data_IF_500180895098
#
_entry.id   IF_500180895098
#
_cell.length_a   1.000
_cell.length_b   1.000
_cell.length_c   1.000
_cell.angle_alpha   90.00
_cell.angle_beta   90.00
_cell.angle_gamma   90.00
#
_symmetry.space_group_name_H-M   'P 1'
#
loop_
_entity.id
_entity.type
_entity.pdbx_description
1 polymer ?
#
# COMPACT_ATOMS: atom_id res chain seq x y z
N UNK A 1 6.23 29.16 -5.69
CA UNK A 1 5.43 28.04 -4.99
C UNK A 1 6.46 26.77 -4.52
N UNK A 2 6.41 26.21 -3.46
CA UNK A 2 6.97 24.61 -3.22
C UNK A 2 5.95 23.54 -3.66
N UNK A 3 6.49 23.42 -4.87
CA UNK A 3 5.87 22.38 -5.12
C UNK A 3 6.20 20.42 -4.44
N UNK A 4 5.08 20.08 -3.38
CA UNK A 4 5.97 19.47 -2.43
C UNK A 4 5.40 18.68 -2.95
N UNK A 5 6.50 17.42 -3.39
CA UNK A 5 6.42 16.23 -3.93
C UNK A 5 6.33 15.14 -3.07
N UNK A 6 4.96 14.47 -2.79
CA UNK A 6 4.60 13.01 -2.21
C UNK A 6 5.71 12.57 -2.71
N UNK A 7 6.27 11.83 -2.05
CA UNK A 7 7.34 10.57 -2.09
C UNK A 7 7.03 9.08 -1.14
N UNK A 8 7.17 7.99 -1.60
CA UNK A 8 7.06 6.96 -0.59
C UNK A 8 8.05 6.39 -0.83
N UNK A 9 9.28 5.52 0.31
CA UNK A 9 9.82 4.24 0.16
C UNK A 9 9.53 3.28 1.39
N UNK A 10 9.04 1.83 0.39
CA UNK A 10 8.59 0.99 1.18
C UNK A 10 10.16 0.45 1.66
N UNK A 11 9.95 0.40 2.90
CA UNK A 11 10.88 -0.15 3.87
C UNK A 11 11.09 -1.00 4.42
N UNK A 12 10.39 -1.97 4.33
CA UNK A 12 9.99 -3.05 4.88
C UNK A 12 8.39 -4.33 4.15
N UNK A 13 8.72 -5.20 4.12
CA UNK A 13 7.40 -6.09 4.01
C UNK A 13 7.37 -7.33 4.80
N UNK A 14 6.60 -7.39 5.64
CA UNK A 14 6.09 -8.75 6.50
C UNK A 14 4.92 -9.12 5.87
N UNK A 15 4.78 -10.63 5.70
CA UNK A 15 4.23 -11.43 4.92
C UNK A 15 3.74 -12.06 5.98
N UNK A 16 3.09 -11.74 6.80
CA UNK A 16 2.40 -12.46 7.75
C UNK A 16 1.31 -13.98 7.42
N UNK A 17 2.18 -14.97 7.55
CA UNK A 17 1.42 -15.93 7.19
C UNK A 17 0.45 -16.42 8.31
N UNK A 18 0.93 -16.07 9.86
CA UNK A 18 0.19 -16.68 10.96
C UNK A 18 -0.20 -15.40 11.40
N UNK A 19 -2.01 -15.95 11.45
CA UNK A 19 -2.82 -15.64 12.27
C UNK A 19 -3.42 -14.45 12.58
N UNK A 20 -3.20 -13.15 11.94
CA UNK A 20 -3.88 -12.14 11.93
C UNK A 20 -5.17 -11.85 10.76
N UNK A 21 -4.25 -12.45 9.34
CA UNK A 21 -5.06 -12.13 8.18
C UNK A 21 -4.21 -10.91 7.16
N UNK A 22 -3.56 -10.09 7.68
CA UNK A 22 -3.09 -8.94 7.02
C UNK A 22 -1.44 -9.39 6.55
N UNK A 23 -0.98 -8.74 5.79
CA UNK A 23 0.65 -8.37 4.95
C UNK A 23 0.13 -7.18 5.40
N UNK A 24 1.67 -6.51 5.73
CA UNK A 24 2.46 -5.90 6.15
C UNK A 24 3.27 -5.02 5.68
N UNK A 25 3.39 -4.04 5.05
CA UNK A 25 3.80 -2.69 3.99
C UNK A 25 4.52 -2.02 4.79
N UNK A 26 5.64 -1.41 5.45
CA UNK A 26 5.72 -0.16 5.85
C UNK A 26 6.58 0.84 5.31
N UNK A 27 6.45 2.44 4.95
CA UNK A 27 6.56 3.12 4.14
C UNK A 27 7.23 4.55 4.81
N UNK A 28 8.37 4.44 4.50
CA UNK A 28 8.65 6.10 4.65
C UNK A 28 7.78 7.27 4.12
N UNK A 29 7.39 7.97 4.46
CA UNK A 29 6.25 9.05 3.92
C UNK A 29 6.75 10.54 3.63
N UNK A 30 7.25 11.38 2.56
CA UNK A 30 7.68 12.34 2.79
C UNK A 30 6.47 13.52 1.76
N UNK A 31 5.22 14.20 2.78
CA UNK A 31 4.09 14.34 1.95
C UNK A 31 4.34 15.92 2.42
N UNK A 32 5.26 16.29 1.99
CA UNK A 32 5.55 18.70 1.99
C UNK A 32 5.39 18.96 3.12
N UNK A 33 4.98 17.74 4.52
CA UNK A 33 5.16 18.40 5.87
C UNK A 33 7.09 18.68 5.71
N UNK A 34 7.36 19.05 6.66
CA UNK A 34 9.21 19.49 6.93
C UNK A 34 9.45 18.32 7.75
N UNK A 35 8.60 16.99 7.86
CA UNK A 35 8.68 15.84 8.60
C UNK A 35 8.40 14.59 7.54
N UNK A 36 9.25 13.39 7.63
CA UNK A 36 9.16 12.27 6.98
C UNK A 36 8.39 11.38 8.66
N UNK A 37 7.69 11.18 7.61
CA UNK A 37 6.42 9.77 8.53
C UNK A 37 6.74 8.14 8.07
N UNK A 38 6.79 7.24 9.14
CA UNK A 38 6.50 5.97 8.87
C UNK A 38 5.21 5.75 9.13
N UNK A 39 4.91 5.07 7.76
CA UNK A 39 3.44 4.50 7.47
C UNK A 39 3.57 3.10 7.55
N UNK A 40 2.18 2.37 8.29
CA UNK A 40 2.19 0.89 8.02
C UNK A 40 0.98 0.37 7.22
N UNK A 41 1.22 0.56 6.04
CA UNK A 41 0.24 -0.20 5.30
C UNK A 41 -0.17 -1.66 5.59
N UNK A 42 -1.85 -2.20 6.30
CA UNK A 42 -1.98 -3.00 6.61
C UNK A 42 -3.19 -3.77 5.23
N UNK A 43 -2.85 -5.20 4.63
CA UNK A 43 -3.67 -5.62 3.46
C UNK A 43 -4.07 -7.07 3.86
N UNK A 44 -5.26 -6.85 3.95
CA UNK A 44 -5.87 -8.00 3.94
C UNK A 44 -5.71 -9.31 3.25
N UNK A 45 -5.71 -10.54 3.77
CA UNK A 45 -5.22 -11.79 3.10
C UNK A 45 -6.58 -12.01 1.77
N UNK A 46 -7.98 -11.84 1.87
CA UNK A 46 -8.87 -11.51 1.00
C UNK A 46 -9.01 -10.34 0.43
N UNK A 47 -8.28 -9.25 0.29
CA UNK A 47 -7.72 -8.00 -0.42
C UNK A 47 -6.98 -8.67 -1.37
N UNK A 48 -5.61 -9.21 -0.94
CA UNK A 48 -4.38 -9.87 -1.80
C UNK A 48 -4.99 -10.97 -2.54
N UNK A 49 -5.74 -11.85 -2.35
CA UNK A 49 -6.33 -12.68 -3.16
C UNK A 49 -7.01 -12.46 -4.05
N UNK A 50 -8.47 -11.10 -4.08
CA UNK A 50 -8.85 -10.54 -5.28
C UNK A 50 -8.28 -9.79 -5.39
N UNK A 51 -7.05 -9.61 -5.40
CA UNK A 51 -6.41 -8.64 -6.54
C UNK A 51 -5.47 -9.69 -7.07
N UNK A 52 -4.88 -10.23 -6.64
CA UNK A 52 -3.98 -11.38 -7.26
C UNK A 52 -5.02 -12.51 -8.21
N UNK A 53 -5.82 -12.59 -7.79
CA UNK A 53 -6.98 -13.47 -9.02
C UNK A 53 -7.65 -12.64 -10.03
N UNK A 54 -7.72 -11.01 -9.99
CA UNK A 54 -7.68 -9.97 -10.72
C UNK A 54 -6.69 -10.20 -11.90
N UNK A 55 -5.11 -9.96 -11.79
CA UNK A 55 -4.23 -9.76 -12.17
C UNK A 55 -3.63 -11.38 -13.19
N UNK A 56 -3.78 -12.66 -12.05
CA UNK A 56 -4.01 -13.80 -13.02
C UNK A 56 -5.39 -13.85 -13.72
N UNK A 57 -6.16 -13.61 -13.88
CA UNK A 57 -7.30 -13.42 -15.41
C UNK A 57 -6.27 -12.57 -16.23
N UNK A 58 -5.90 -11.17 -15.85
CA UNK A 58 -5.01 -10.04 -16.75
C UNK A 58 -4.06 -11.27 -17.25
N UNK A 59 -3.45 -12.41 -17.22
CA UNK A 59 -2.01 -12.99 -17.50
C UNK A 59 -0.34 -12.11 -16.95
N UNK A 60 -0.74 -11.61 -15.48
CA UNK A 60 0.11 -11.01 -15.48
C UNK A 60 1.27 -12.29 -14.70
N UNK A 61 2.29 -12.16 -14.89
CA UNK A 61 3.49 -12.67 -14.28
C UNK A 61 3.80 -13.05 -12.50
N UNK A 62 4.09 -13.78 -11.92
CA UNK A 62 4.14 -14.09 -10.47
C UNK A 62 4.59 -12.51 -10.05
N UNK A 63 5.91 -12.28 -10.14
CA UNK A 63 6.81 -11.31 -10.46
C UNK A 63 6.10 -9.67 -10.22
N UNK A 64 5.02 -9.80 -11.72
CA UNK A 64 4.71 -8.65 -11.76
C UNK A 64 3.20 -8.05 -11.15
N UNK A 65 2.76 -9.51 -10.73
CA UNK A 65 1.52 -9.32 -9.38
C UNK A 65 1.87 -9.06 -8.23
N UNK A 66 3.53 -9.58 -7.59
CA UNK A 66 3.80 -9.29 -5.65
C UNK A 66 4.34 -7.46 -6.36
N UNK A 67 5.02 -6.46 -7.49
CA UNK A 67 5.20 -5.30 -7.74
C UNK A 67 3.53 -4.84 -7.92
N UNK A 68 2.65 -4.80 -8.67
CA UNK A 68 1.44 -4.11 -8.61
C UNK A 68 0.85 -4.08 -7.31
N UNK A 69 0.92 -4.80 -6.21
CA UNK A 69 0.54 -4.74 -4.82
C UNK A 69 1.11 -3.74 -4.04
N UNK A 70 2.62 -3.77 -4.30
CA UNK A 70 3.03 -2.17 -3.59
C UNK A 70 2.87 -1.30 -4.35
N UNK A 71 3.03 -1.25 -5.82
CA UNK A 71 2.25 0.07 -5.89
C UNK A 71 0.99 0.41 -5.39
N UNK A 72 0.20 -0.27 -6.01
CA UNK A 72 -1.19 0.11 -4.91
C UNK A 72 -1.47 0.26 -4.14
N UNK A 73 -0.95 -0.20 -3.21
CA UNK A 73 0.13 0.40 -1.61
C UNK A 73 0.08 2.09 -1.56
N UNK A 74 1.03 2.41 -2.76
CA UNK A 74 1.33 3.46 -2.81
C UNK A 74 0.82 4.54 -3.67
N UNK A 75 -0.08 3.74 -4.27
CA UNK A 75 -1.57 5.34 -5.01
C UNK A 75 -2.35 5.48 -3.74
N UNK A 76 -2.98 4.61 -2.85
CA UNK A 76 -3.59 4.71 -1.75
C UNK A 76 -2.98 5.57 -0.67
N UNK A 77 -1.53 5.34 -0.39
CA UNK A 77 -0.85 6.17 0.17
C UNK A 77 -0.48 7.48 -0.51
N UNK A 78 -0.69 8.20 -1.44
CA UNK A 78 -0.68 8.83 -2.40
C UNK A 78 -2.31 9.92 -2.42
N UNK A 79 -3.10 9.08 -2.52
CA UNK A 79 -4.63 9.43 -2.60
C UNK A 79 -4.55 10.10 -0.81
N UNK A 80 -4.82 9.53 0.03
CA UNK A 80 -4.99 9.98 0.95
C UNK A 80 -3.80 11.14 1.76
N UNK A 81 -2.56 11.17 1.18
CA UNK A 81 -1.57 12.47 1.65
C UNK A 81 -2.15 13.54 0.28
N UNK A 82 -2.71 13.69 -0.64
CA UNK A 82 -3.72 14.58 -1.24
C UNK A 82 -4.92 15.08 -0.44
N UNK A 83 -5.54 14.26 -0.45
CA UNK A 83 -6.50 14.12 0.84
C UNK A 83 -6.01 15.38 2.09
N UNK A 84 -5.16 15.10 3.12
CA UNK A 84 -4.24 15.90 3.96
C UNK A 84 -4.39 14.34 5.17
N UNK A 85 -5.03 13.18 5.05
CA UNK A 85 -5.69 12.33 5.55
C UNK A 85 -5.07 11.02 6.01
N UNK A 86 -3.38 11.72 5.99
CA UNK A 86 -2.68 10.66 5.54
C UNK A 86 -1.99 10.02 7.14
N UNK A 87 -2.77 8.47 7.30
CA UNK A 87 -2.77 8.31 8.69
C UNK A 87 -1.58 7.09 8.91
N UNK A 88 -0.76 6.91 10.54
CA UNK A 88 -0.08 6.17 10.85
C UNK A 88 0.08 4.67 10.37
N UNK A 89 -1.44 4.26 10.43
CA UNK A 89 -1.72 2.72 9.82
C UNK A 89 -2.64 3.24 8.78
N UNK A 90 -2.72 2.33 7.51
CA UNK A 90 -3.50 2.60 6.41
C UNK A 90 -4.68 0.76 6.50
N UNK A 91 -5.30 0.48 6.79
CA UNK A 91 -6.01 -0.98 6.40
C UNK A 91 -6.96 -0.94 5.23
N UNK A 92 -6.40 -2.18 4.68
CA UNK A 92 -7.36 -2.48 3.08
C UNK A 92 -7.67 -3.48 3.52
N UNK A 93 -8.94 -3.85 2.82
CA UNK A 93 -10.04 -4.50 3.22
C UNK A 93 -10.56 -4.76 1.43
N UNK A 94 -11.24 -6.41 1.50
CA UNK A 94 -11.56 -6.60 0.46
C UNK A 94 -12.77 -5.58 -0.36
N UNK A 95 -13.40 -4.84 0.67
CA UNK A 95 -14.12 -4.29 0.08
C UNK A 95 -13.54 -3.01 -0.49
N UNK A 96 -12.62 -2.49 -0.45
CA UNK A 96 -11.97 -1.79 -0.74
C UNK A 96 -11.55 -1.57 -2.34
N UNK A 97 -11.55 -2.66 -2.95
CA UNK A 97 -11.12 -3.30 -3.93
C UNK A 97 -12.50 -3.67 -5.13
N UNK A 98 -13.91 -3.10 -4.36
CA UNK A 98 -14.86 -3.12 -5.42
C UNK A 98 -15.06 -1.98 -6.77
#
# INVERSE_FOLDING_TARGET
MSNSRFRSVLMSIRTTQSGNGFNELVFRVANGRTSIQTVTVLISNDAQRKLAGQLTRARMPKVERDQMLKLWAKWELAARAADGSLPSTLTITASDLD
#
